data_IF_423509203187
#
_entry.id   IF_423509203187
#
_cell.length_a   1.000
_cell.length_b   1.000
_cell.length_c   1.000
_cell.angle_alpha   90.00
_cell.angle_beta   90.00
_cell.angle_gamma   90.00
#
_symmetry.space_group_name_H-M   'P 1'
#
loop_
_entity.id
_entity.type
_entity.pdbx_description
1 polymer ?
#
# COMPACT_ATOMS: atom_id res chain seq x y z
N UNK A 1 -47.19 -18.21 -1.65
CA UNK A 1 -45.79 -18.08 -0.22
C UNK A 1 -44.57 -18.43 -1.14
N UNK A 2 -44.25 -17.15 -1.10
CA UNK A 2 -42.62 -17.04 -1.91
C UNK A 2 -41.75 -17.69 -0.75
N UNK A 3 -40.72 -18.79 -1.20
CA UNK A 3 -39.37 -19.01 -0.71
C UNK A 3 -38.35 -18.24 -1.33
N UNK A 4 -37.99 -17.32 -0.48
CA UNK A 4 -36.86 -16.65 -0.83
C UNK A 4 -35.27 -17.22 -1.09
N UNK A 5 -35.08 -17.60 -2.46
CA UNK A 5 -33.39 -17.46 -2.59
C UNK A 5 -32.88 -17.21 -1.99
N UNK A 6 -32.45 -17.95 -0.24
CA UNK A 6 -31.12 -17.15 0.27
C UNK A 6 -29.97 -17.66 -0.92
N UNK A 7 -29.59 -16.38 -1.25
CA UNK A 7 -28.23 -16.16 -2.43
C UNK A 7 -27.07 -16.69 -1.68
N UNK A 8 -26.49 -17.57 -1.33
CA UNK A 8 -25.58 -18.40 -0.76
C UNK A 8 -23.95 -17.91 -1.64
N UNK A 9 -23.97 -17.03 -1.99
CA UNK A 9 -22.81 -16.38 -2.44
C UNK A 9 -21.37 -17.15 -1.74
N UNK A 10 -20.54 -17.61 -1.66
CA UNK A 10 -19.54 -18.20 -1.16
C UNK A 10 -19.13 -16.93 -0.15
N UNK A 11 -19.38 -16.79 0.86
CA UNK A 11 -18.19 -16.04 1.60
C UNK A 11 -16.69 -16.41 1.63
N UNK A 12 -16.40 -15.70 0.86
CA UNK A 12 -14.55 -15.83 0.44
C UNK A 12 -13.96 -16.03 2.25
N UNK A 13 -14.00 -16.83 2.93
CA UNK A 13 -13.23 -17.03 4.08
C UNK A 13 -11.76 -17.45 3.79
N UNK A 14 -11.25 -16.69 4.27
CA UNK A 14 -10.13 -16.88 4.95
C UNK A 14 -8.85 -18.10 4.50
N UNK A 15 -7.93 -17.73 4.20
CA UNK A 15 -6.57 -18.04 4.26
C UNK A 15 -6.32 -19.27 3.41
N UNK A 16 -6.42 -19.17 2.13
CA UNK A 16 -5.33 -19.85 1.28
C UNK A 16 -3.49 -19.42 1.38
N UNK A 17 -2.63 -20.41 2.00
CA UNK A 17 -1.52 -20.06 2.18
C UNK A 17 -0.83 -19.73 1.50
N UNK A 18 -1.38 -20.43 0.13
CA UNK A 18 -0.74 -20.15 -1.56
C UNK A 18 -1.07 -18.92 -1.74
N UNK A 19 -2.16 -18.58 -1.55
CA UNK A 19 -2.72 -17.10 -2.39
C UNK A 19 -2.16 -16.01 -1.24
N UNK A 20 -2.05 -16.51 -0.01
CA UNK A 20 -1.07 -15.34 0.94
C UNK A 20 0.29 -15.31 0.51
N UNK A 21 0.87 -16.40 -0.08
CA UNK A 21 2.37 -16.05 0.04
C UNK A 21 2.90 -15.77 -1.44
N UNK A 22 1.82 -16.44 -2.59
CA UNK A 22 1.79 -15.25 -3.63
C UNK A 22 1.57 -13.81 -3.90
N UNK A 23 0.13 -13.49 -2.54
CA UNK A 23 -0.07 -12.30 -2.43
C UNK A 23 1.14 -10.93 -2.01
N UNK A 24 1.95 -12.07 -1.21
CA UNK A 24 3.12 -11.56 -0.22
C UNK A 24 4.37 -10.93 -1.37
N UNK A 25 4.42 -12.83 -2.37
CA UNK A 25 5.13 -12.21 -3.12
C UNK A 25 5.17 -11.46 -4.19
N UNK A 26 3.68 -11.02 -4.34
CA UNK A 26 3.31 -9.35 -5.53
C UNK A 26 3.81 -8.09 -4.94
N UNK A 27 3.54 -8.27 -3.79
CA UNK A 27 3.55 -7.79 -2.95
C UNK A 27 4.93 -6.92 -2.61
N UNK A 28 5.68 -7.31 -2.48
CA UNK A 28 7.35 -7.61 -2.57
C UNK A 28 8.29 -6.31 -3.31
N UNK A 29 8.00 -6.79 -4.51
CA UNK A 29 8.39 -5.97 -5.44
C UNK A 29 7.34 -4.67 -5.48
N UNK A 30 6.68 -4.80 -5.68
CA UNK A 30 5.59 -3.44 -5.64
C UNK A 30 5.56 -2.17 -4.28
N UNK A 31 6.42 -2.85 -3.14
CA UNK A 31 6.85 -2.40 -1.88
C UNK A 31 7.77 -1.65 -2.27
N UNK A 32 9.17 -2.32 -3.16
CA UNK A 32 10.12 -1.56 -3.17
C UNK A 32 9.73 -0.46 -4.43
N UNK A 33 8.66 -0.63 -5.36
CA UNK A 33 8.74 0.21 -6.37
C UNK A 33 7.91 1.51 -5.59
N UNK A 34 7.31 1.44 -5.04
CA UNK A 34 6.57 2.34 -4.08
C UNK A 34 7.41 3.40 -2.92
N UNK A 35 8.44 2.48 -2.55
CA UNK A 35 9.09 3.14 -1.36
C UNK A 35 10.08 3.81 -2.23
N UNK A 36 10.48 3.45 -3.53
CA UNK A 36 11.49 4.49 -4.29
C UNK A 36 10.78 5.42 -5.04
N UNK A 37 9.34 5.34 -5.59
CA UNK A 37 8.80 6.55 -6.22
C UNK A 37 8.22 7.47 -5.28
N UNK A 38 8.29 7.47 -3.81
CA UNK A 38 7.93 8.26 -2.30
C UNK A 38 8.88 8.59 -2.53
N UNK A 39 10.46 8.04 -2.58
CA UNK A 39 11.05 8.73 -2.23
C UNK A 39 12.30 9.66 -3.39
N UNK A 40 11.88 9.48 -4.58
CA UNK A 40 12.03 10.58 -5.36
C UNK A 40 10.85 11.18 -5.23
N UNK A 41 9.45 11.70 -4.95
CA UNK A 41 8.67 12.64 -4.66
C UNK A 41 9.29 13.23 -3.66
N UNK A 42 9.75 13.30 -2.36
CA UNK A 42 10.27 13.88 -1.23
C UNK A 42 11.72 14.49 -1.33
N UNK A 43 12.17 14.00 -2.66
CA UNK A 43 13.45 14.40 -3.13
C UNK A 43 13.32 15.83 -3.81
N UNK A 44 12.19 15.67 -4.65
CA UNK A 44 11.71 16.24 -5.75
C UNK A 44 10.80 17.89 -5.76
N UNK A 45 10.41 17.30 -4.12
CA UNK A 45 9.24 18.18 -3.55
C UNK A 45 9.20 18.46 -2.12
N UNK A 46 10.43 18.65 -1.49
CA UNK A 46 10.28 18.66 0.23
C UNK A 46 9.66 19.75 0.85
N UNK A 47 9.07 19.00 1.45
CA UNK A 47 7.80 19.55 2.79
C UNK A 47 6.70 19.37 2.03
N UNK A 48 6.77 18.52 1.09
CA UNK A 48 5.09 18.10 0.46
C UNK A 48 4.19 17.30 1.76
N UNK A 49 2.88 17.44 2.21
CA UNK A 49 2.12 16.42 2.34
C UNK A 49 1.87 15.29 2.15
N UNK A 50 2.11 14.28 3.12
CA UNK A 50 1.77 13.13 2.77
C UNK A 50 0.69 12.53 1.81
N UNK A 51 -0.35 13.18 2.24
CA UNK A 51 -1.92 12.89 1.46
C UNK A 51 -1.68 14.00 -0.30
N UNK A 52 -0.94 14.80 -0.75
CA UNK A 52 -0.08 15.32 -1.88
C UNK A 52 0.60 14.40 -2.66
N UNK A 53 1.56 13.66 -1.44
CA UNK A 53 2.44 12.52 -2.52
C UNK A 53 2.27 11.55 -2.66
N UNK A 54 0.71 10.93 -1.96
CA UNK A 54 -0.22 10.29 -2.09
C UNK A 54 -0.68 9.99 -3.59
N UNK A 55 -1.67 11.20 -3.72
CA UNK A 55 -2.13 11.72 -5.10
C UNK A 55 -1.14 11.74 -6.50
N UNK A 56 0.31 12.14 -6.13
CA UNK A 56 1.60 12.24 -7.08
C UNK A 56 1.48 10.89 -7.77
N UNK A 57 2.00 9.73 -6.74
CA UNK A 57 2.52 8.35 -6.67
C UNK A 57 1.28 7.57 -6.90
N UNK A 58 -0.10 7.86 -6.91
CA UNK A 58 -0.95 6.85 -7.25
C UNK A 58 -1.21 6.04 -6.47
N UNK A 59 -0.99 6.34 -5.08
CA UNK A 59 -0.92 4.82 -4.06
C UNK A 59 -1.66 5.78 -2.60
N UNK A 60 -1.89 4.92 -2.00
CA UNK A 60 -2.79 5.34 -0.56
C UNK A 60 -1.82 6.15 0.31
N UNK A 61 -2.40 7.07 0.81
CA UNK A 61 -2.23 7.72 2.12
C UNK A 61 -1.68 7.15 3.28
N UNK A 62 -2.04 6.22 3.55
CA UNK A 62 -1.47 4.79 4.58
C UNK A 62 -0.12 4.67 4.17
N UNK A 63 0.00 3.86 3.26
CA UNK A 63 1.18 3.37 2.50
C UNK A 63 1.90 4.36 2.09
N UNK A 64 1.62 5.67 1.86
CA UNK A 64 3.20 6.38 2.05
C UNK A 64 3.49 6.94 3.36
N UNK A 65 2.34 7.25 4.31
CA UNK A 65 2.82 6.90 5.54
C UNK A 65 3.73 6.24 6.09
N UNK A 66 3.63 4.73 6.09
CA UNK A 66 4.63 3.89 6.23
C UNK A 66 5.75 3.66 5.59
N UNK A 67 5.63 4.20 4.15
CA UNK A 67 6.88 4.12 3.77
C UNK A 67 7.92 5.19 4.02
N UNK A 68 7.11 6.52 3.86
CA UNK A 68 8.09 7.81 4.46
C UNK A 68 8.85 7.17 5.82
N UNK A 69 8.11 6.05 6.99
CA UNK A 69 8.61 6.17 8.09
C UNK A 69 9.68 4.79 8.31
N UNK A 70 9.32 3.60 7.06
CA UNK A 70 10.60 3.06 6.44
C UNK A 70 11.54 3.67 6.22
N UNK A 71 11.83 4.83 5.23
CA UNK A 71 12.71 5.59 4.62
C UNK A 71 13.55 6.47 5.82
N UNK A 72 12.74 7.03 6.48
CA UNK A 72 12.97 7.64 7.91
C UNK A 72 14.13 6.89 8.61
N UNK A 73 13.70 5.60 9.08
CA UNK A 73 14.37 4.40 9.88
C UNK A 73 15.45 4.31 9.01
N UNK A 74 15.61 4.04 7.98
CA UNK A 74 16.47 3.77 6.75
C UNK A 74 17.86 4.84 6.55
N UNK A 75 17.06 6.16 7.15
CA UNK A 75 17.98 7.52 6.94
C UNK A 75 18.22 7.86 5.47
N UNK A 76 17.40 7.27 4.70
CA UNK A 76 17.01 7.84 3.20
C UNK A 76 16.63 9.25 3.09
N UNK A 77 15.24 9.38 4.52
CA UNK A 77 14.40 10.62 4.26
C UNK A 77 14.73 11.28 5.30
N UNK A 78 14.59 12.82 5.19
CA UNK A 78 14.76 13.49 6.63
C UNK A 78 13.20 14.23 7.19
N UNK A 79 13.40 14.17 8.02
CA UNK A 79 12.00 15.08 8.87
C UNK A 79 12.57 16.68 8.38
N UNK A 80 11.32 17.03 8.01
CA UNK A 80 11.11 18.05 7.68
C UNK A 80 9.97 18.92 8.25
#
# INVERSE_FOLDING_TARGET
MTQSRLDLAPRARRTDPASSHRAARRARPKAGTDAARVLACIHSFPGLAARLIATIVDIDAYTVRKRTADLRHLKLARSY
#
